data_IF_257695085675
#
_entry.id   IF_257695085675
#
_cell.length_a   1.000
_cell.length_b   1.000
_cell.length_c   1.000
_cell.angle_alpha   90.00
_cell.angle_beta   90.00
_cell.angle_gamma   90.00
#
_symmetry.space_group_name_H-M   'P 1'
#
loop_
_entity.id
_entity.type
_entity.pdbx_description
1 polymer ?
#
# COMPACT_ATOMS: atom_id res chain seq x y z
N UNK A 1 14.46 -0.89 23.80
CA UNK A 1 15.44 -0.26 22.20
C UNK A 1 14.36 0.82 21.61
N UNK A 2 14.78 1.81 20.93
CA UNK A 2 13.70 2.51 20.68
C UNK A 2 13.23 1.92 19.08
N UNK A 3 11.58 2.39 18.77
CA UNK A 3 10.90 1.35 18.26
C UNK A 3 11.86 2.18 16.26
N UNK A 4 11.90 1.01 15.26
CA UNK A 4 12.39 1.20 14.35
C UNK A 4 11.53 1.17 12.85
N UNK A 5 11.82 1.90 12.01
CA UNK A 5 10.65 2.37 10.96
C UNK A 5 11.24 3.40 9.66
N UNK A 6 10.35 3.10 8.70
CA UNK A 6 10.93 3.48 7.37
C UNK A 6 10.67 5.23 8.13
N UNK A 7 11.26 5.93 7.33
CA UNK A 7 11.31 7.86 7.76
C UNK A 7 12.14 8.44 6.81
N UNK A 8 12.17 9.58 6.58
CA UNK A 8 13.13 10.50 5.71
C UNK A 8 13.96 11.21 6.86
N UNK A 9 15.18 11.74 6.54
CA UNK A 9 16.23 11.92 7.35
C UNK A 9 17.37 13.03 6.58
N UNK A 10 17.65 13.82 7.15
CA UNK A 10 19.12 14.86 6.31
C UNK A 10 20.53 14.47 7.41
N UNK A 11 21.32 14.17 6.05
CA UNK A 11 22.84 13.75 6.43
C UNK A 11 23.04 14.88 7.18
N UNK A 12 23.48 14.75 9.15
CA UNK A 12 24.46 15.47 9.30
C UNK A 12 25.96 15.96 9.14
N UNK A 13 26.03 14.32 9.38
CA UNK A 13 28.17 13.45 8.96
C UNK A 13 27.80 12.67 8.20
N UNK A 14 28.91 12.11 7.77
CA UNK A 14 29.00 11.21 6.62
C UNK A 14 30.29 10.67 6.89
N UNK A 15 30.67 9.15 7.46
CA UNK A 15 31.57 8.28 7.50
C UNK A 15 31.77 7.85 5.59
N UNK A 16 30.66 7.74 5.17
CA UNK A 16 30.19 6.79 3.86
C UNK A 16 30.70 7.81 2.55
N UNK A 17 31.12 7.21 1.74
CA UNK A 17 31.29 8.17 0.14
C UNK A 17 30.25 8.75 -0.59
N UNK A 18 29.37 7.86 -0.76
CA UNK A 18 28.06 8.01 -1.06
C UNK A 18 26.79 8.98 -0.67
N UNK A 19 26.69 9.55 0.68
CA UNK A 19 26.32 10.45 1.30
C UNK A 19 27.47 11.45 2.12
N UNK A 20 26.87 12.58 2.13
CA UNK A 20 27.32 13.82 2.16
C UNK A 20 26.25 14.84 3.43
N UNK A 21 27.09 15.20 3.89
CA UNK A 21 26.59 16.63 4.93
C UNK A 21 25.46 17.21 3.67
N UNK A 22 24.30 17.06 4.26
CA UNK A 22 22.65 18.23 3.36
C UNK A 22 22.28 16.94 2.49
N UNK A 23 22.89 16.15 2.30
CA UNK A 23 22.05 14.81 1.21
C UNK A 23 20.72 14.58 2.04
N UNK A 24 19.91 14.10 1.48
CA UNK A 24 18.57 14.09 2.11
C UNK A 24 18.19 12.44 1.46
N UNK A 25 17.85 11.86 3.06
CA UNK A 25 17.66 10.50 2.59
C UNK A 25 16.37 9.72 3.11
N UNK A 26 16.21 8.30 2.47
CA UNK A 26 14.76 7.59 3.05
C UNK A 26 15.13 6.36 3.22
N UNK A 27 15.05 5.54 4.25
CA UNK A 27 14.68 4.39 4.78
C UNK A 27 14.96 3.92 5.97
N UNK A 28 15.51 2.61 6.68
CA UNK A 28 15.25 2.33 8.10
C UNK A 28 15.55 3.11 9.32
N UNK A 29 15.42 4.13 9.53
CA UNK A 29 15.76 4.62 10.78
C UNK A 29 15.08 4.24 12.34
N UNK A 30 15.65 5.13 13.57
CA UNK A 30 14.70 5.04 14.77
C UNK A 30 14.37 6.28 15.19
N UNK A 31 13.00 5.93 15.69
CA UNK A 31 12.12 7.06 16.07
C UNK A 31 12.51 7.84 17.34
N UNK A 32 13.78 8.57 16.54
CA UNK A 32 14.31 10.01 17.88
C UNK A 32 14.47 11.05 16.93
N UNK A 33 15.02 11.98 17.59
CA UNK A 33 15.50 13.11 16.57
C UNK A 33 16.65 13.01 15.51
N UNK A 34 17.66 11.76 16.24
CA UNK A 34 18.85 11.75 15.80
C UNK A 34 19.57 10.59 15.51
N UNK A 35 19.54 10.02 14.58
CA UNK A 35 19.99 8.52 14.96
C UNK A 35 21.70 8.32 13.90
N UNK A 36 22.17 7.84 14.41
CA UNK A 36 23.66 6.86 14.19
C UNK A 36 23.11 5.72 13.35
N UNK A 37 23.11 5.48 11.82
CA UNK A 37 23.01 4.52 10.85
C UNK A 37 24.22 4.08 10.19
N UNK A 38 24.41 2.78 11.06
CA UNK A 38 25.47 1.86 10.57
C UNK A 38 25.22 1.24 9.57
N UNK A 39 24.45 1.00 9.58
CA UNK A 39 24.41 0.05 7.97
C UNK A 39 23.37 0.84 6.92
N UNK A 40 24.63 1.76 5.69
CA UNK A 40 23.53 2.19 4.78
C UNK A 40 23.39 1.88 3.53
N UNK A 41 23.49 0.51 3.72
CA UNK A 41 22.58 -0.67 2.44
C UNK A 41 20.74 -0.38 2.43
N UNK A 42 20.58 0.17 3.02
CA UNK A 42 18.82 0.35 3.56
C UNK A 42 18.64 1.60 3.00
N UNK A 43 19.57 2.41 2.89
CA UNK A 43 19.18 4.24 2.60
C UNK A 43 19.03 4.58 1.15
N UNK A 44 18.35 5.22 0.89
CA UNK A 44 18.21 5.81 -0.03
C UNK A 44 18.31 7.08 -0.72
N UNK A 45 19.19 7.49 -1.46
CA UNK A 45 19.60 9.15 -1.72
C UNK A 45 17.74 9.92 -2.24
N UNK A 46 17.19 10.49 -1.71
CA UNK A 46 16.32 11.42 -2.38
C UNK A 46 17.09 12.25 -3.58
N UNK A 47 17.10 12.30 -4.76
CA UNK A 47 17.18 12.79 -6.09
C UNK A 47 15.79 13.83 -6.04
N UNK A 48 14.81 13.59 -6.48
CA UNK A 48 13.87 14.69 -6.57
C UNK A 48 12.94 15.11 -5.41
N UNK A 49 13.31 16.36 -5.35
CA UNK A 49 12.86 17.39 -4.60
C UNK A 49 11.77 18.85 -4.56
N UNK A 50 11.18 18.04 -6.07
CA UNK A 50 9.96 18.88 -6.52
C UNK A 50 8.67 18.04 -6.12
N UNK A 51 8.99 17.06 -5.02
CA UNK A 51 7.81 16.97 -4.36
C UNK A 51 7.84 16.77 -2.84
N UNK A 52 6.39 16.46 -2.22
CA UNK A 52 6.11 16.73 -0.64
C UNK A 52 7.52 15.42 -0.45
N UNK A 53 8.08 15.92 0.68
CA UNK A 53 9.34 14.72 1.14
C UNK A 53 9.13 13.85 2.12
N UNK A 54 7.49 14.17 2.79
CA UNK A 54 6.43 12.94 3.70
C UNK A 54 6.29 12.02 2.24
N UNK A 55 6.31 12.32 0.97
CA UNK A 55 5.86 10.99 0.26
C UNK A 55 6.83 10.28 0.42
N UNK A 56 8.40 10.31 0.51
CA UNK A 56 9.37 8.90 0.51
C UNK A 56 8.93 8.33 1.99
N UNK A 57 8.26 8.43 2.42
CA UNK A 57 7.66 7.57 3.31
C UNK A 57 6.49 6.59 3.55
N UNK A 58 5.68 6.64 1.69
CA UNK A 58 4.64 6.11 1.15
C UNK A 58 4.33 5.95 -0.14
N UNK A 59 4.05 7.05 -0.48
CA UNK A 59 3.74 7.11 -2.60
C UNK A 59 5.01 7.08 -2.72
N UNK A 60 6.00 7.85 -3.00
CA UNK A 60 7.78 7.17 -3.49
C UNK A 60 8.43 6.85 -2.32
N UNK A 61 8.49 5.88 -1.36
CA UNK A 61 8.72 4.86 -0.28
C UNK A 61 8.53 3.49 -1.05
N UNK A 62 8.35 3.29 0.42
CA UNK A 62 8.38 1.51 0.58
C UNK A 62 7.12 1.08 0.21
N UNK A 63 5.36 2.01 0.52
CA UNK A 63 4.73 1.48 0.35
C UNK A 63 4.51 1.48 -1.25
N UNK A 64 4.95 2.77 -2.10
CA UNK A 64 4.53 2.59 -3.51
C UNK A 64 5.69 1.72 -3.84
N UNK A 65 6.69 1.51 -3.14
CA UNK A 65 7.33 0.38 -4.38
C UNK A 65 6.90 -0.88 -4.26
N UNK A 66 6.13 -1.35 -3.01
CA UNK A 66 5.23 -2.84 -2.53
C UNK A 66 3.96 -2.42 -3.89
N UNK A 67 3.36 -1.19 -4.05
CA UNK A 67 2.33 -1.44 -4.98
C UNK A 67 2.89 -1.68 -6.33
N UNK A 68 4.17 -1.12 -6.78
CA UNK A 68 4.98 -1.64 -8.15
C UNK A 68 4.91 -2.94 -8.28
N UNK A 69 5.85 -3.67 -7.09
CA UNK A 69 5.99 -5.00 -6.86
C UNK A 69 4.78 -6.13 -7.23
N UNK A 70 4.18 -5.56 -6.56
CA UNK A 70 2.39 -6.54 -6.29
C UNK A 70 1.85 -6.01 -7.67
N UNK A 71 1.47 -5.33 -8.29
CA UNK A 71 0.64 -4.87 -8.84
C UNK A 71 1.57 -5.20 -10.36
N UNK A 72 2.56 -4.56 -10.95
CA UNK A 72 3.01 -4.78 -11.90
C UNK A 72 3.97 -5.80 -12.48
N UNK A 73 4.70 -6.47 -11.71
CA UNK A 73 5.35 -7.47 -11.81
C UNK A 73 4.92 -9.13 -11.39
N UNK A 74 3.95 -8.89 -10.35
CA UNK A 74 2.94 -10.28 -9.53
C UNK A 74 1.91 -10.24 -10.39
N UNK A 75 1.22 -9.32 -10.79
CA UNK A 75 -0.23 -9.04 -10.94
C UNK A 75 -0.09 -9.10 -12.68
N UNK A 76 1.01 -8.86 -13.25
CA UNK A 76 1.29 -8.78 -14.71
C UNK A 76 -0.31 -7.67 -15.64
N UNK A 77 -0.81 -7.41 -14.66
CA UNK A 77 -2.02 -6.60 -14.78
C UNK A 77 -2.28 -6.09 -16.40
N UNK A 78 -3.78 -6.13 -17.34
CA UNK A 78 -3.84 -5.97 -18.61
C UNK A 78 -5.13 -5.13 -19.02
N UNK A 79 -5.35 -4.09 -19.58
CA UNK A 79 -6.45 -3.47 -19.70
C UNK A 79 -7.07 -4.33 -19.50
N UNK A 80 -9.23 -3.91 -19.02
CA UNK A 80 -9.67 -4.27 -19.48
C UNK A 80 -9.80 -5.57 -18.30
N UNK A 81 -8.55 -5.48 -17.29
CA UNK A 81 -8.97 -6.84 -16.10
C UNK A 81 -10.10 -5.89 -15.12
N UNK A 82 -10.30 -6.84 -14.21
CA UNK A 82 -11.13 -6.13 -12.84
C UNK A 82 -10.70 -7.13 -12.07
N UNK A 83 -9.91 -5.42 -11.47
CA UNK A 83 -9.13 -5.11 -10.08
C UNK A 83 -10.14 -5.14 -8.90
N UNK A 84 -9.84 -5.90 -7.67
CA UNK A 84 -10.27 -5.48 -6.31
C UNK A 84 -9.14 -5.31 -5.29
N UNK A 85 -9.18 -4.46 -4.45
CA UNK A 85 -8.33 -3.81 -3.50
C UNK A 85 -8.98 -4.04 -2.67
N UNK A 86 -8.44 -5.16 -1.43
CA UNK A 86 -8.83 -4.49 -0.19
C UNK A 86 -7.91 -3.85 1.01
N UNK A 87 -8.62 -3.26 2.11
CA UNK A 87 -7.68 -1.78 2.51
C UNK A 87 -7.05 -0.48 1.28
N UNK A 88 -8.16 -0.57 0.37
CA UNK A 88 -8.02 0.38 -0.82
C UNK A 88 -7.57 1.68 -0.09
N UNK A 89 -8.07 2.28 0.33
CA UNK A 89 -7.84 3.88 1.37
C UNK A 89 -6.34 3.73 2.26
N UNK A 90 -5.48 2.96 2.35
CA UNK A 90 -4.51 2.70 2.95
C UNK A 90 -3.23 3.42 2.12
N UNK A 91 -1.83 3.18 2.10
CA UNK A 91 -0.79 3.70 1.67
C UNK A 91 -0.39 3.22 0.19
N UNK A 92 -0.24 1.53 0.58
CA UNK A 92 -0.59 0.99 -0.66
C UNK A 92 -1.79 0.84 -1.74
N UNK A 93 -2.98 0.65 -0.85
CA UNK A 93 -4.27 0.53 -1.88
C UNK A 93 -4.53 1.42 -2.57
N UNK A 94 -4.71 2.60 -2.36
CA UNK A 94 -4.63 3.75 -3.11
C UNK A 94 -3.70 4.26 -4.04
N UNK A 95 -2.82 3.65 -4.13
CA UNK A 95 -1.75 3.83 -5.48
C UNK A 95 -2.31 2.28 -6.31
N UNK A 96 -2.74 1.39 -6.00
CA UNK A 96 -2.38 0.24 -7.01
C UNK A 96 -4.19 0.57 -7.62
N UNK A 97 -4.90 1.25 -6.64
CA UNK A 97 -6.18 1.26 -7.61
C UNK A 97 -6.34 2.48 -8.38
N UNK A 98 -5.13 3.84 -8.22
CA UNK A 98 -5.25 4.26 -9.48
C UNK A 98 -3.91 3.91 -10.24
N UNK A 99 -3.08 3.39 -10.41
CA UNK A 99 -2.37 2.71 -11.32
C UNK A 99 -2.92 1.78 -12.03
N UNK A 100 -4.02 1.04 -11.49
CA UNK A 100 -4.78 -0.12 -12.35
C UNK A 100 -6.11 0.94 -13.05
N UNK A 101 -6.44 2.10 -12.55
CA UNK A 101 -7.37 2.75 -13.29
C UNK A 101 -6.62 3.43 -14.36
N UNK A 102 -5.49 3.97 -14.60
CA UNK A 102 -4.74 4.67 -15.17
C UNK A 102 -4.12 3.51 -16.97
N UNK A 103 -4.24 2.22 -16.33
CA UNK A 103 -3.92 1.01 -17.29
C UNK A 103 -5.31 0.38 -18.05
N UNK A 104 -6.42 0.89 -17.37
CA UNK A 104 -8.10 0.77 -18.27
C UNK A 104 -8.57 -0.49 -17.44
N UNK A 105 -8.23 -0.70 -16.30
CA UNK A 105 -8.75 -1.74 -15.50
C UNK A 105 -10.01 -0.97 -15.43
N UNK A 106 -11.54 -2.27 -14.34
CA UNK A 106 -12.32 -1.53 -13.61
C UNK A 106 -11.36 -2.54 -12.42
N UNK A 107 -11.93 -1.28 -11.42
CA UNK A 107 -11.06 -1.05 -10.34
C UNK A 107 -12.28 -1.03 -8.81
N UNK A 108 -12.11 -1.49 -7.53
CA UNK A 108 -13.32 -1.85 -6.78
C UNK A 108 -12.40 -1.74 -5.98
N UNK A 109 -13.21 -1.12 -4.74
CA UNK A 109 -12.33 -0.51 -3.48
C UNK A 109 -12.70 -1.33 -2.25
N UNK A 110 -12.37 -1.95 -1.28
CA UNK A 110 -12.94 -2.12 0.44
C UNK A 110 -12.32 -1.04 1.15
N UNK A 111 -12.89 -0.43 2.17
CA UNK A 111 -12.41 0.54 3.76
C UNK A 111 -13.34 0.24 4.79
N UNK A 112 -13.00 0.74 5.69
CA UNK A 112 -13.59 0.67 6.86
C UNK A 112 -14.66 1.83 7.14
N UNK A 113 -15.26 3.02 6.31
CA UNK A 113 -16.04 3.68 7.03
C UNK A 113 -16.47 4.23 5.34
N UNK A 114 -17.35 5.16 5.61
CA UNK A 114 -18.64 5.54 4.82
C UNK A 114 -17.31 6.35 3.57
N UNK A 115 -16.97 7.47 4.43
CA UNK A 115 -16.02 9.04 4.61
C UNK A 115 -14.80 8.18 3.50
N UNK A 116 -14.48 6.83 4.08
CA UNK A 116 -13.39 6.37 3.22
C UNK A 116 -13.46 5.84 1.93
N UNK A 117 -14.84 5.14 1.58
CA UNK A 117 -15.04 4.66 0.12
C UNK A 117 -15.79 5.88 -0.29
N UNK A 118 -16.51 7.14 -0.14
CA UNK A 118 -16.91 8.11 -1.32
C UNK A 118 -15.43 8.60 -1.32
N UNK A 119 -14.44 8.81 -0.64
CA UNK A 119 -13.22 9.29 -1.16
C UNK A 119 -12.58 8.52 -2.39
N UNK A 120 -12.55 7.10 -1.95
CA UNK A 120 -12.11 6.04 -2.96
C UNK A 120 -12.93 6.33 -4.86
N UNK A 121 -13.73 6.36 -4.56
CA UNK A 121 -15.30 6.86 -5.68
C UNK A 121 -14.59 8.54 -6.35
N UNK A 122 -14.67 9.71 -5.50
CA UNK A 122 -14.90 10.69 -5.84
C UNK A 122 -13.48 11.64 -6.05
N UNK A 123 -12.37 10.61 -5.55
CA UNK A 123 -10.57 11.50 -5.40
C UNK A 123 -10.06 10.38 -6.04
N UNK A 124 -9.91 8.92 -6.15
CA UNK A 124 -8.88 8.22 -6.73
C UNK A 124 -9.57 7.73 -7.79
N UNK A 125 -10.92 8.25 -7.80
CA UNK A 125 -11.12 7.60 -9.49
C UNK A 125 -11.56 5.84 -9.61
N UNK A 126 -11.92 5.30 -7.84
CA UNK A 126 -12.41 3.80 -8.40
C UNK A 126 -13.98 3.42 -8.97
N UNK A 127 -14.22 2.34 -9.69
CA UNK A 127 -15.28 2.53 -10.20
C UNK A 127 -16.45 2.37 -9.05
N UNK A 128 -16.08 1.54 -8.09
CA UNK A 128 -17.16 1.12 -7.01
C UNK A 128 -16.18 0.98 -5.52
N UNK A 129 -17.04 1.11 -4.53
CA UNK A 129 -16.10 0.89 -3.29
C UNK A 129 -17.16 0.86 -2.48
N UNK A 130 -17.02 -0.25 -1.49
CA UNK A 130 -17.79 -0.48 -0.44
C UNK A 130 -17.20 -0.21 0.91
N UNK A 131 -17.99 -0.20 2.36
CA UNK A 131 -17.68 -0.19 3.60
C UNK A 131 -17.93 -1.87 4.15
N UNK A 132 -16.52 -2.51 4.08
CA UNK A 132 -16.56 -3.84 4.73
C UNK A 132 -17.61 -4.09 6.04
N UNK A 133 -17.33 -3.02 7.00
CA UNK A 133 -18.17 -3.05 8.43
C UNK A 133 -19.22 -3.30 7.96
N UNK A 134 -19.97 -2.60 7.36
CA UNK A 134 -21.42 -2.65 6.97
C UNK A 134 -22.13 -3.48 5.72
N UNK A 135 -20.82 -4.40 5.52
CA UNK A 135 -21.64 -5.73 4.86
C UNK A 135 -22.08 -7.04 5.41
N UNK A 136 -22.87 -7.61 6.19
CA UNK A 136 -23.23 -8.71 6.34
C UNK A 136 -22.49 -10.02 5.81
N UNK A 137 -22.71 -10.04 4.21
CA UNK A 137 -22.19 -10.63 3.45
C UNK A 137 -20.95 -10.59 2.52
N UNK A 138 -20.40 -10.83 2.59
CA UNK A 138 -18.82 -10.37 1.73
C UNK A 138 -18.73 -10.93 0.39
N UNK A 139 -19.46 -11.62 0.43
CA UNK A 139 -19.70 -12.53 -1.03
C UNK A 139 -20.49 -11.75 -2.02
N UNK A 140 -22.03 -11.70 -1.48
CA UNK A 140 -22.62 -11.03 -1.85
C UNK A 140 -22.58 -9.27 -2.63
N UNK A 141 -21.52 -8.96 -1.26
CA UNK A 141 -20.65 -7.52 -1.87
C UNK A 141 -19.60 -7.68 -2.76
N UNK A 142 -19.29 -8.26 -2.62
CA UNK A 142 -18.31 -8.93 -4.41
C UNK A 142 -19.19 -9.14 -5.87
N UNK A 143 -19.98 -9.98 -5.09
CA UNK A 143 -20.98 -10.25 -6.47
C UNK A 143 -22.01 -8.94 -6.98
N UNK A 144 -22.23 -8.01 -6.29
CA UNK A 144 -22.78 -6.49 -6.64
C UNK A 144 -22.05 -6.18 -7.41
N UNK A 145 -20.73 -5.48 -7.47
CA UNK A 145 -19.44 -4.84 -7.42
C UNK A 145 -18.55 -5.49 -8.90
N UNK A 146 -19.07 -7.15 -8.50
CA UNK A 146 -17.75 -7.69 -9.83
C UNK A 146 -19.17 -8.79 -10.63
N UNK A 147 -20.38 -8.28 -11.04
CA UNK A 147 -21.07 -9.63 -11.49
C UNK A 147 -20.20 -10.24 -12.48
N UNK A 148 -19.50 -10.02 -13.45
CA UNK A 148 -18.53 -10.64 -13.86
C UNK A 148 -17.23 -11.53 -13.41
N UNK A 149 -16.90 -11.56 -11.58
CA UNK A 149 -16.19 -11.82 -10.97
C UNK A 149 -14.68 -10.80 -10.44
N UNK A 150 -13.51 -11.42 -10.55
CA UNK A 150 -12.46 -10.56 -10.28
C UNK A 150 -11.34 -11.16 -10.88
N UNK A 151 -10.37 -10.23 -11.95
CA UNK A 151 -9.36 -11.10 -12.02
C UNK A 151 -7.76 -11.22 -11.65
N UNK A 152 -8.10 -9.76 -10.72
CA UNK A 152 -7.00 -9.66 -10.02
C UNK A 152 -7.39 -8.85 -8.65
N UNK A 153 -6.69 -9.83 -7.95
CA UNK A 153 -6.89 -9.18 -6.26
C UNK A 153 -5.67 -8.80 -5.35
N UNK A 154 -5.57 -7.96 -5.36
CA UNK A 154 -4.42 -7.03 -4.60
C UNK A 154 -4.67 -7.37 -3.09
N UNK A 155 -4.29 -8.11 -2.15
CA UNK A 155 -4.87 -8.43 -0.57
C UNK A 155 -3.62 -7.82 -0.01
N UNK A 156 -4.12 -6.91 1.11
CA UNK A 156 -3.73 -6.31 2.01
C UNK A 156 -4.02 -6.64 3.29
N UNK A 157 -5.46 -7.74 3.66
CA UNK A 157 -6.12 -8.22 4.37
C UNK A 157 -6.30 -9.15 4.98
N UNK A 158 -6.14 -10.45 4.04
CA UNK A 158 -6.72 -11.68 4.29
C UNK A 158 -7.94 -12.04 5.21
N UNK A 159 -8.00 -12.97 5.34
CA UNK A 159 -9.18 -13.41 6.56
C UNK A 159 -10.81 -13.75 5.63
N UNK A 160 -11.17 -13.54 6.16
CA UNK A 160 -12.87 -13.64 5.24
C UNK A 160 -13.01 -12.89 4.13
N UNK A 161 -12.15 -12.20 3.81
CA UNK A 161 -12.62 -10.79 3.11
C UNK A 161 -11.21 -11.72 1.29
N UNK A 162 -10.38 -12.47 2.31
CA UNK A 162 -9.59 -13.94 0.92
C UNK A 162 -10.83 -14.78 0.85
N UNK A 163 -11.39 -15.47 1.54
CA UNK A 163 -12.13 -16.56 1.44
C UNK A 163 -13.37 -16.41 0.88
N UNK A 164 -14.04 -14.49 0.50
CA UNK A 164 -14.91 -14.14 0.14
C UNK A 164 -14.49 -14.25 -1.70
N UNK A 165 -13.64 -13.55 -1.58
CA UNK A 165 -13.03 -12.99 -3.00
C UNK A 165 -12.29 -14.61 -3.91
N UNK A 166 -11.66 -15.69 -3.08
CA UNK A 166 -11.68 -16.72 -3.95
C UNK A 166 -13.25 -17.48 -4.18
N UNK A 167 -14.13 -17.25 -3.91
CA UNK A 167 -15.94 -17.46 -4.86
C UNK A 167 -16.05 -16.63 -6.04
N UNK A 168 -15.15 -15.24 -5.98
CA UNK A 168 -15.62 -14.17 -6.79
C UNK A 168 -14.28 -14.34 -7.81
N UNK A 169 -13.53 -14.88 -7.51
CA UNK A 169 -12.42 -14.93 -8.67
C UNK A 169 -12.27 -15.54 -10.51
N UNK A 170 -12.52 -14.91 -11.59
CA UNK A 170 -12.23 -15.34 -12.99
C UNK A 170 -11.30 -16.51 -12.62
N UNK A 171 -11.39 -17.86 -13.89
CA UNK A 171 -10.23 -18.37 -14.22
C UNK A 171 -9.34 -17.47 -14.40
N UNK A 172 -8.24 -18.21 -14.13
CA UNK A 172 -6.80 -17.93 -14.30
C UNK A 172 -6.42 -16.10 -13.67
N UNK A 173 -7.31 -16.09 -12.56
CA UNK A 173 -6.83 -14.64 -11.68
C UNK A 173 -5.93 -14.80 -10.93
N UNK A 174 -5.44 -13.48 -10.64
CA UNK A 174 -3.54 -13.32 -9.80
C UNK A 174 -4.58 -12.87 -8.84
N UNK A 175 -3.75 -13.80 -7.63
CA UNK A 175 -3.80 -12.83 -6.01
C UNK A 175 -2.34 -12.79 -5.41
N UNK A 176 -2.19 -10.76 -5.35
CA UNK A 176 -1.03 -10.44 -4.63
C UNK A 176 -1.32 -10.72 -3.45
N UNK A 177 -0.53 -11.01 -2.95
CA UNK A 177 -0.48 -11.23 -1.11
C UNK A 177 0.54 -10.24 -0.46
N UNK A 178 0.04 -8.82 -0.23
CA UNK A 178 0.93 -8.09 0.00
C UNK A 178 0.89 -8.08 1.75
N UNK A 179 0.08 -7.92 2.06
CA UNK A 179 -0.28 -8.17 3.40
C UNK A 179 -1.39 -9.00 4.19
N UNK A 180 -1.82 -9.27 5.75
CA UNK A 180 -3.06 -9.83 6.35
C UNK A 180 -3.31 -9.13 7.53
N UNK A 181 -3.75 -7.71 6.82
CA UNK A 181 -3.63 -7.21 8.60
C UNK A 181 -4.76 -7.67 9.69
N UNK A 182 -5.48 -8.57 9.16
CA UNK A 182 -6.64 -8.37 9.86
C UNK A 182 -6.68 -9.30 10.90
N UNK A 183 -4.61 -10.50 10.12
CA UNK A 183 -4.81 -11.45 11.20
C UNK A 183 -3.11 -11.77 12.07
N UNK A 184 -3.02 -10.24 12.01
CA UNK A 184 -1.65 -9.84 12.63
C UNK A 184 -2.19 -9.67 13.89
N UNK A 185 -2.68 -9.48 14.63
CA UNK A 185 -3.07 -9.20 15.99
C UNK A 185 -4.03 -10.04 16.91
N UNK A 186 -4.26 -11.22 15.96
CA UNK A 186 -5.04 -12.36 16.57
C UNK A 186 -3.60 -13.72 17.44
N UNK A 187 -4.91 -14.10 18.22
CA UNK A 187 -4.17 -15.25 18.86
C UNK A 187 -3.97 -16.19 18.01
N UNK A 188 -5.15 -16.63 17.09
CA UNK A 188 -5.31 -17.79 16.72
C UNK A 188 -5.90 -16.93 15.44
N UNK A 189 -5.04 -16.55 13.82
CA UNK A 189 -5.08 -16.38 12.63
C UNK A 189 -6.53 -17.47 12.31
N UNK A 190 -7.63 -16.54 11.67
CA UNK A 190 -8.55 -17.29 10.70
C UNK A 190 -8.41 -18.11 9.74
N UNK A 191 -8.72 -19.31 9.50
CA UNK A 191 -8.53 -20.57 8.34
C UNK A 191 -9.65 -19.99 7.25
N UNK A 192 -8.56 -20.52 6.25
CA UNK A 192 -9.28 -19.99 4.84
C UNK A 192 -10.12 -21.20 4.58
N UNK A 193 -10.89 -21.06 3.79
CA UNK A 193 -12.07 -22.58 3.39
C UNK A 193 -12.10 -22.84 1.74
N UNK A 194 -11.80 -21.30 1.50
CA UNK A 194 -12.36 -22.02 0.10
C UNK A 194 -11.33 -21.91 -1.02
N UNK A 195 -10.28 -22.82 -0.64
CA UNK A 195 -8.62 -23.32 -1.50
C UNK A 195 -9.18 -24.16 -2.54
N UNK A 196 -10.04 -24.93 -2.51
CA UNK A 196 -10.68 -25.59 -3.25
C UNK A 196 -10.92 -24.43 -4.67
N UNK A 197 -11.33 -23.33 -4.72
CA UNK A 197 -11.19 -22.57 -5.63
C UNK A 197 -10.05 -22.41 -6.75
N UNK A 198 -8.81 -22.23 -5.92
CA UNK A 198 -7.53 -22.23 -6.40
C UNK A 198 -7.57 -23.22 -7.90
N UNK A 199 -8.11 -24.51 -7.12
CA UNK A 199 -8.05 -25.81 -8.21
C UNK A 199 -8.92 -25.16 -9.32
N UNK A 200 -10.02 -25.07 -9.20
CA UNK A 200 -11.88 -25.38 -10.37
C UNK A 200 -11.11 -23.87 -11.15
N UNK A 201 -10.63 -22.82 -10.34
CA UNK A 201 -10.06 -21.58 -11.64
C UNK A 201 -8.45 -20.99 -11.74
N UNK A 202 -8.22 -22.12 -11.24
CA UNK A 202 -6.82 -22.17 -11.84
C UNK A 202 -5.69 -20.85 -10.92
N UNK A 203 -6.65 -20.54 -9.96
CA UNK A 203 -5.79 -19.16 -9.45
C UNK A 203 -4.32 -19.46 -9.38
N UNK A 204 -3.89 -18.12 -9.92
CA UNK A 204 -2.70 -17.63 -8.94
C UNK A 204 -2.30 -17.25 -7.87
N UNK A 205 -2.04 -17.33 -6.56
CA UNK A 205 -2.29 -16.85 -5.64
C UNK A 205 -0.17 -16.76 -4.67
N UNK A 206 0.23 -15.41 -4.62
CA UNK A 206 1.78 -15.33 -4.75
C UNK A 206 1.83 -14.31 -3.19
N UNK A 207 2.73 -14.63 -2.52
CA UNK A 207 3.20 -13.63 -1.26
C UNK A 207 4.61 -13.05 -1.80
N UNK A 208 4.88 -11.87 -1.96
CA UNK A 208 6.01 -11.05 -2.02
C UNK A 208 6.77 -10.03 -0.97
N UNK A 209 8.16 -9.47 -0.68
CA UNK A 209 8.42 -9.11 -0.05
C UNK A 209 8.92 -7.73 -0.49
N UNK A 210 8.92 -6.76 -0.44
CA UNK A 210 8.92 -5.81 -1.15
C UNK A 210 10.56 -5.64 -1.48
N UNK A 211 11.46 -5.96 -0.31
CA UNK A 211 12.70 -6.09 -0.07
C UNK A 211 13.71 -6.97 -1.81
N UNK A 212 12.87 -7.82 -2.16
CA UNK A 212 13.05 -8.49 -3.18
C UNK A 212 12.90 -7.15 -4.27
N UNK A 213 12.29 -6.51 -4.10
CA UNK A 213 11.93 -5.58 -5.79
C UNK A 213 12.96 -4.77 -5.85
N UNK A 214 13.35 -3.73 -4.74
CA UNK A 214 14.51 -2.28 -4.38
C UNK A 214 15.12 -2.55 -5.71
N UNK A 215 15.63 -3.44 -6.58
CA UNK A 215 16.44 -3.35 -7.24
C UNK A 215 15.51 -3.04 -8.67
N UNK A 216 14.41 -2.86 -8.64
CA UNK A 216 13.44 -1.80 -9.59
C UNK A 216 13.09 -0.85 -9.25
N UNK A 217 13.34 -0.12 -7.68
CA UNK A 217 12.99 0.97 -7.72
C UNK A 217 13.59 2.22 -8.99
N UNK A 218 14.40 2.63 -9.14
CA UNK A 218 14.72 3.37 -10.35
C UNK A 218 13.35 3.04 -11.26
N UNK A 219 13.13 2.60 -12.02
CA UNK A 219 12.08 1.90 -12.89
C UNK A 219 10.34 2.24 -12.72
N UNK A 220 10.45 1.97 -10.88
CA UNK A 220 9.11 2.41 -10.10
C UNK A 220 9.30 3.93 -10.38
N UNK A 221 10.16 4.79 -9.79
CA UNK A 221 10.33 6.35 -10.02
C UNK A 221 10.07 7.01 -11.54
N UNK A 222 10.40 6.23 -12.33
CA UNK A 222 10.44 6.06 -14.04
C UNK A 222 9.20 6.27 -14.53
N UNK A 223 7.60 5.71 -13.71
CA UNK A 223 6.84 5.75 -14.23
C UNK A 223 5.81 6.37 -13.10
N UNK A 224 5.88 6.61 -11.83
CA UNK A 224 5.06 7.19 -11.02
C UNK A 224 5.17 8.54 -11.00
N UNK A 225 6.83 9.38 -11.07
CA UNK A 225 6.79 11.02 -10.88
C UNK A 225 6.08 11.65 -11.92
N UNK A 226 6.09 11.06 -13.65
CA UNK A 226 5.29 11.73 -14.26
C UNK A 226 3.83 11.86 -13.82
N UNK A 227 3.45 11.30 -13.19
CA UNK A 227 2.08 10.79 -13.15
C UNK A 227 1.54 12.20 -12.10
N UNK A 228 2.50 12.23 -11.02
CA UNK A 228 2.34 12.92 -9.84
C UNK A 228 2.19 14.02 -10.27
N UNK A 229 3.35 14.53 -11.28
CA UNK A 229 3.70 16.24 -11.48
C UNK A 229 2.69 16.59 -12.56
N UNK A 230 1.83 15.87 -13.35
CA UNK A 230 0.74 15.81 -14.16
C UNK A 230 -0.50 15.92 -13.43
N UNK A 231 -0.70 15.25 -12.07
CA UNK A 231 -1.63 15.61 -11.14
C UNK A 231 -3.08 14.54 -11.36
N UNK A 232 -2.12 13.45 -12.04
CA UNK A 232 -2.71 12.71 -12.71
C UNK A 232 -2.83 11.17 -11.12
N UNK A 233 -2.36 11.61 -10.08
CA UNK A 233 -2.13 10.53 -9.54
C UNK A 233 -2.38 11.48 -7.71
N UNK A 234 -3.48 11.26 -6.86
CA UNK A 234 -3.80 11.77 -5.97
C UNK A 234 -3.43 11.23 -4.98
N UNK A 235 -2.81 11.76 -3.75
CA UNK A 235 -2.66 11.19 -2.35
C UNK A 235 -2.60 11.62 -1.16
N UNK A 236 -3.34 10.76 0.25
CA UNK A 236 -4.26 11.32 0.79
C UNK A 236 -2.80 10.86 2.10
N UNK A 237 -2.12 11.93 3.02
CA UNK A 237 -1.97 11.74 4.28
C UNK A 237 -2.92 12.13 5.22
N UNK A 238 -2.13 11.16 6.33
CA UNK A 238 -2.80 11.50 7.66
C UNK A 238 -1.15 12.00 8.59
N UNK A 239 -0.98 13.09 9.26
CA UNK A 239 -0.34 13.49 9.45
C UNK A 239 -0.52 13.83 11.20
N UNK A 240 0.81 13.11 11.92
CA UNK A 240 0.64 13.45 13.19
C UNK A 240 2.02 14.40 13.49
N UNK A 241 1.92 15.57 14.30
CA UNK A 241 3.02 16.47 14.56
C UNK A 241 3.80 16.15 15.69
N UNK A 242 4.89 16.00 15.73
CA UNK A 242 5.59 15.82 17.25
C UNK A 242 6.21 14.00 17.20
N UNK A 243 7.40 13.77 17.51
CA UNK A 243 7.69 12.69 17.79
C UNK A 243 6.62 11.44 18.92
N UNK A 244 6.22 13.09 20.32
CA UNK A 244 4.81 11.90 21.26
C UNK A 244 3.82 11.95 20.70
N UNK A 245 3.78 11.99 19.63
CA UNK A 245 2.50 11.88 18.89
C UNK A 245 2.31 10.61 17.96
N UNK A 246 3.58 10.06 17.83
CA UNK A 246 4.14 8.77 16.88
C UNK A 246 3.99 7.52 17.57
N UNK A 247 3.27 7.33 19.11
CA UNK A 247 2.61 5.87 19.64
C UNK A 247 1.35 5.81 19.26
N UNK A 248 0.64 7.51 19.40
CA UNK A 248 -1.17 7.27 19.29
C UNK A 248 -1.01 6.58 17.89
N UNK A 249 -0.64 7.53 16.92
CA UNK A 249 -0.24 7.81 15.87
C UNK A 249 -0.65 5.97 15.10
N UNK A 250 0.88 4.85 15.69
CA UNK A 250 0.74 3.63 15.27
C UNK A 250 -0.11 2.85 15.81
N UNK A 251 -0.91 3.04 17.00
CA UNK A 251 -1.82 2.55 17.15
C UNK A 251 -3.10 2.58 16.75
N UNK A 252 -3.36 4.01 16.19
CA UNK A 252 -4.66 4.27 15.60
C UNK A 252 -4.67 3.50 14.22
N UNK A 253 -3.72 2.99 13.75
CA UNK A 253 -3.73 2.07 12.01
C UNK A 253 -3.73 0.98 12.63
N UNK A 254 -3.95 0.11 13.38
CA UNK A 254 -4.52 -0.85 13.90
C UNK A 254 -6.09 -0.76 14.16
N UNK A 255 -6.91 -0.14 14.83
CA UNK A 255 -8.26 0.54 14.96
C UNK A 255 -8.48 1.38 13.73
N UNK A 256 -7.88 1.36 12.20
CA UNK A 256 -8.33 2.15 10.85
C UNK A 256 -8.83 3.63 11.31
N UNK A 257 -8.39 3.97 12.36
CA UNK A 257 -8.55 6.06 12.64
C UNK A 257 -7.61 6.60 11.66
N UNK A 258 -6.53 5.98 11.11
CA UNK A 258 -6.00 6.63 10.07
C UNK A 258 -6.84 7.22 8.50
N UNK A 259 -6.67 8.39 7.95
CA UNK A 259 -7.35 8.76 7.19
C UNK A 259 -6.07 8.95 6.05
N UNK A 260 -5.83 8.00 4.73
CA UNK A 260 -4.60 7.64 4.05
C UNK A 260 -3.24 7.23 4.80
N UNK A 261 -2.08 7.48 4.30
CA UNK A 261 -0.85 7.23 4.86
C UNK A 261 -0.56 8.18 6.08
N UNK A 262 -0.45 7.16 7.37
CA UNK A 262 0.05 7.87 8.87
C UNK A 262 1.64 8.43 8.42
N UNK A 263 1.80 9.60 8.64
CA UNK A 263 2.88 10.02 8.68
C UNK A 263 3.44 10.84 10.09
N UNK A 264 4.15 10.33 10.71
CA UNK A 264 5.05 11.47 11.64
C UNK A 264 5.63 12.61 11.76
N UNK A 265 5.22 14.25 11.76
CA UNK A 265 6.76 15.14 11.48
C UNK A 265 7.43 14.87 12.64
N UNK A 266 8.39 14.35 12.58
CA UNK A 266 9.56 14.64 13.75
C UNK A 266 10.04 16.13 13.32
N UNK A 267 10.73 16.42 12.74
CA UNK A 267 10.60 17.97 11.98
C UNK A 267 10.48 18.29 10.69
N UNK A 268 10.82 19.41 10.87
CA UNK A 268 10.45 19.83 9.05
C UNK A 268 11.21 20.26 8.61
N UNK A 269 12.67 20.40 9.39
CA UNK A 269 13.88 20.94 8.49
C UNK A 269 15.29 20.01 9.67
#
# INVERSE_FOLDING_TARGET
MPIVGYGVAKVLESGYPDFKKGDLVWGVTKWEEYSLITMTGSLFKIQHTDVPLSYYTGLLGMPGMTTYAGFYELCSPKKGEYVFVSSAFGAVGQLVGQLAKLMGCYVVGSAGSKEKVDILKSKFGFDEAFNYKEEHDLDAALKRCFPEGIDIYFDNVGGKMLDAVLLNMRFHGHIAVAGMISQYNLDQPEGIRNLLSLVYKRIRIEGFTVYDYYHLFPNFLDLVLPYIREGKIAYVEDTAEGLENGPSALVGIFSGQNVGKQVVVVARE
#
